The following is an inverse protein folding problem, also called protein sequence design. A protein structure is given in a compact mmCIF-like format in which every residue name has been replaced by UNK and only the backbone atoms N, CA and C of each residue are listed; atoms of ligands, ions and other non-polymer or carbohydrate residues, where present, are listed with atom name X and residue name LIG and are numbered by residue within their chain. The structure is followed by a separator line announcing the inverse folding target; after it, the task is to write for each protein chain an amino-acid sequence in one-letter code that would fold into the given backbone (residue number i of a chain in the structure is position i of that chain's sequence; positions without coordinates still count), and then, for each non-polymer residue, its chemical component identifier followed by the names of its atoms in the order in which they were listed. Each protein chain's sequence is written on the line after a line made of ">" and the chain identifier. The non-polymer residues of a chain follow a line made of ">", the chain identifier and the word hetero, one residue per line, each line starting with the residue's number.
data_IF_184524304627
#
_entry.id   IF_184524304627
#
_cell.length_a   1.000
_cell.length_b   1.000
_cell.length_c   1.000
_cell.angle_alpha   90.00
_cell.angle_beta   90.00
_cell.angle_gamma   90.00
#
_symmetry.space_group_name_H-M   'P 1'
#
loop_
_entity.id
_entity.type
_entity.pdbx_description
1 polymer ?
#
# COMPACT_ATOMS: atom_id res chain seq x y z
N UNK A 1 14.94 3.39 16.52
CA UNK A 1 13.98 2.19 15.48
C UNK A 1 13.71 2.85 14.55
N UNK A 2 14.26 3.25 13.26
CA UNK A 2 13.54 4.28 12.21
C UNK A 2 12.61 3.37 11.21
N UNK A 3 11.39 3.05 11.63
CA UNK A 3 10.05 2.54 10.63
C UNK A 3 9.86 3.27 9.65
N UNK A 4 10.70 3.04 8.34
CA UNK A 4 10.12 3.15 6.92
C UNK A 4 9.28 2.38 6.45
N UNK A 5 7.91 2.91 6.71
CA UNK A 5 6.82 2.18 5.74
C UNK A 5 7.40 2.94 4.20
N UNK A 6 8.42 1.72 3.43
CA UNK A 6 8.27 2.46 2.30
C UNK A 6 7.18 1.50 0.84
N UNK A 7 6.37 2.58 0.53
CA UNK A 7 5.62 1.69 -0.63
C UNK A 7 7.32 1.33 -1.71
N UNK A 8 6.38 0.42 -2.65
CA UNK A 8 7.89 -0.36 -3.29
C UNK A 8 7.69 0.95 -4.61
N UNK A 9 8.21 1.59 -4.47
CA UNK A 9 8.67 3.02 -5.06
C UNK A 9 9.74 2.86 -5.94
N UNK A 10 9.67 3.27 -6.80
CA UNK A 10 10.67 3.20 -7.88
C UNK A 10 12.14 3.40 -7.07
N UNK A 11 12.38 4.20 -6.01
CA UNK A 11 13.39 3.80 -5.35
C UNK A 11 14.38 2.72 -4.89
N UNK A 12 13.42 1.91 -4.12
CA UNK A 12 13.30 0.75 -3.78
C UNK A 12 14.31 -0.32 -4.78
N UNK A 13 13.50 0.00 -6.19
CA UNK A 13 13.48 -1.12 -6.96
C UNK A 13 15.07 -0.28 -7.43
N UNK A 14 15.40 0.47 -7.44
CA UNK A 14 16.62 1.22 -8.47
C UNK A 14 17.73 1.11 -7.28
N UNK A 15 17.91 1.44 -6.37
CA UNK A 15 18.65 1.31 -4.96
C UNK A 15 18.82 0.19 -3.74
N UNK A 16 18.28 -1.10 -4.53
CA UNK A 16 17.71 -2.39 -4.11
C UNK A 16 19.18 -2.78 -3.74
N UNK A 17 20.30 -2.49 -3.76
CA UNK A 17 21.81 -3.67 -3.51
C UNK A 17 22.40 -2.91 -2.38
N UNK A 18 22.12 -1.54 -2.51
CA UNK A 18 22.46 -0.73 -1.33
C UNK A 18 21.77 -0.97 0.03
N UNK A 19 20.31 -0.74 -0.27
CA UNK A 19 19.51 -1.75 0.81
C UNK A 19 19.63 -2.46 1.39
N UNK A 20 19.32 -3.98 0.23
CA UNK A 20 19.69 -5.18 0.75
C UNK A 20 21.11 -5.01 1.95
N UNK A 21 21.96 -4.29 1.69
CA UNK A 21 23.35 -4.50 2.17
C UNK A 21 22.88 -3.66 3.46
N UNK A 22 22.16 -2.93 3.73
CA UNK A 22 22.41 -1.75 4.89
C UNK A 22 21.68 -3.21 5.64
N UNK A 23 20.11 -3.37 4.90
CA UNK A 23 19.16 -4.31 5.66
C UNK A 23 19.89 -5.52 6.72
N UNK A 24 21.06 -6.19 6.37
CA UNK A 24 21.36 -7.16 6.37
C UNK A 24 22.37 -6.70 7.50
N UNK A 25 23.00 -5.59 6.97
CA UNK A 25 24.57 -5.26 8.06
C UNK A 25 23.86 -4.97 9.36
N UNK A 26 22.45 -4.15 9.09
CA UNK A 26 21.82 -3.33 10.61
C UNK A 26 20.52 -4.24 11.17
N UNK A 27 20.46 -5.57 10.87
CA UNK A 27 19.38 -6.42 10.81
C UNK A 27 18.29 -5.62 11.08
N UNK A 28 17.96 -4.89 9.43
CA UNK A 28 16.78 -4.18 9.66
C UNK A 28 15.89 -5.35 9.21
N UNK A 29 14.23 -5.51 10.14
CA UNK A 29 13.46 -6.19 9.23
C UNK A 29 12.66 -5.33 8.81
N UNK A 30 12.06 -6.27 7.54
CA UNK A 30 11.06 -5.53 6.45
C UNK A 30 9.56 -6.27 6.28
N UNK A 31 8.54 -5.36 6.31
CA UNK A 31 7.22 -5.88 6.20
C UNK A 31 7.18 -5.44 5.01
N UNK A 32 6.62 -6.65 4.02
CA UNK A 32 5.94 -6.39 2.61
C UNK A 32 4.34 -6.64 2.68
N UNK A 33 3.80 -5.11 3.10
CA UNK A 33 2.07 -5.20 3.12
C UNK A 33 1.59 -4.88 1.36
N UNK A 34 1.39 -5.86 0.97
CA UNK A 34 0.50 -6.25 -0.54
C UNK A 34 -0.75 -6.37 -0.17
N UNK A 35 -1.61 -6.33 -1.52
CA UNK A 35 -2.82 -5.80 -1.58
C UNK A 35 -3.18 -7.07 -2.90
N UNK A 36 -4.20 -7.56 -2.75
CA UNK A 36 -4.06 -9.24 -3.80
C UNK A 36 -5.10 -8.50 -4.88
N UNK A 37 -6.01 -7.47 -4.42
CA UNK A 37 -6.35 -6.33 -6.01
C UNK A 37 -5.89 -5.73 -6.58
N UNK A 38 -5.27 -5.91 -7.69
CA UNK A 38 -4.07 -5.24 -8.60
C UNK A 38 -4.86 -3.53 -9.03
N UNK A 39 -6.26 -3.94 -9.19
CA UNK A 39 -6.88 -2.68 -10.07
C UNK A 39 -7.38 -1.69 -8.56
N UNK A 40 -7.41 -2.30 -7.27
CA UNK A 40 -7.99 -1.34 -6.31
C UNK A 40 -6.66 -0.82 -5.61
N UNK A 41 -6.17 -1.48 -5.73
CA UNK A 41 -4.35 -0.57 -5.40
C UNK A 41 -4.60 0.55 -6.81
N UNK A 42 -4.30 0.35 -7.53
CA UNK A 42 -4.11 1.32 -8.67
C UNK A 42 -5.03 2.64 -8.47
N UNK A 43 -6.79 2.15 -8.33
CA UNK A 43 -7.00 3.20 -7.73
C UNK A 43 -6.82 4.06 -6.34
N UNK A 44 -6.41 3.18 -5.59
CA UNK A 44 -5.66 3.84 -4.29
C UNK A 44 -4.47 4.78 -4.27
N UNK A 45 -3.77 4.16 -5.23
CA UNK A 45 -2.26 4.97 -5.74
C UNK A 45 -2.87 6.26 -6.36
N UNK A 46 -3.86 6.29 -7.64
CA UNK A 46 -4.28 7.19 -8.59
C UNK A 46 -4.82 8.67 -7.77
N UNK A 47 -5.73 7.77 -6.61
CA UNK A 47 -6.41 9.02 -5.60
C UNK A 47 -5.71 9.82 -5.03
N UNK A 48 -4.40 8.66 -4.36
CA UNK A 48 -3.35 9.24 -2.88
C UNK A 48 -2.81 10.54 -3.95
N UNK A 49 -2.50 10.04 -5.54
CA UNK A 49 -1.08 11.07 -6.42
C UNK A 49 -2.20 12.23 -6.72
N UNK A 50 -3.59 12.25 -6.94
CA UNK A 50 -4.43 13.30 -6.86
C UNK A 50 -4.75 13.98 -5.96
N UNK A 51 -4.96 14.00 -4.98
CA UNK A 51 -4.86 14.52 -3.51
C UNK A 51 -3.68 14.95 -3.60
N UNK A 52 -2.28 14.34 -3.87
CA UNK A 52 -0.95 15.08 -3.76
C UNK A 52 -1.26 16.57 -3.99
N UNK A 53 -1.72 16.84 -5.35
CA UNK A 53 -1.83 18.40 -5.94
C UNK A 53 -3.18 19.03 -5.72
N UNK A 54 -4.54 18.66 -5.71
CA UNK A 54 -5.98 18.80 -5.58
C UNK A 54 -6.07 19.15 -4.03
N UNK A 55 -4.98 18.84 -2.77
CA UNK A 55 -4.88 18.92 -1.50
C UNK A 55 -6.47 19.10 -0.90
N UNK A 56 -7.08 17.91 -1.22
CA UNK A 56 -9.28 18.68 -1.11
C UNK A 56 -9.20 18.99 0.54
N UNK A 57 -7.90 18.60 1.76
CA UNK A 57 -8.25 19.18 2.85
C UNK A 57 -7.94 19.75 3.42
N UNK A 58 -8.07 21.31 3.67
CA UNK A 58 -8.16 22.59 3.80
C UNK A 58 -6.48 23.26 3.01
N UNK A 59 -6.26 22.49 1.45
CA UNK A 59 -4.99 22.78 1.09
C UNK A 59 -3.51 22.16 1.70
N UNK A 60 -4.04 20.66 2.66
CA UNK A 60 -3.18 19.99 2.75
C UNK A 60 -3.40 18.63 1.95
N UNK A 61 -2.09 17.50 1.82
CA UNK A 61 -2.31 16.30 1.23
C UNK A 61 -2.27 15.68 2.76
N UNK A 62 -2.77 14.63 2.63
CA UNK A 62 -2.79 13.77 3.84
C UNK A 62 -2.92 11.90 2.93
N UNK A 63 -1.86 10.67 3.45
CA UNK A 63 -1.90 10.08 2.84
C UNK A 63 -3.26 8.96 3.79
N UNK A 64 -2.90 9.26 4.87
CA UNK A 64 -4.00 8.58 5.94
C UNK A 64 -5.38 9.78 6.84
N UNK A 65 -6.16 9.71 7.30
CA UNK A 65 -7.39 10.02 7.61
C UNK A 65 -7.39 9.37 9.10
N UNK A 66 -8.31 10.37 10.00
CA UNK A 66 -8.66 9.58 11.29
C UNK A 66 -9.94 9.96 11.81
N UNK A 67 -10.68 11.23 10.36
CA UNK A 67 -12.17 11.04 10.62
C UNK A 67 -12.91 10.64 9.43
N UNK A 68 -14.24 10.24 9.71
CA UNK A 68 -14.81 9.63 8.70
C UNK A 68 -15.31 10.72 8.02
N UNK A 69 -15.24 11.78 8.07
CA UNK A 69 -15.49 13.24 7.19
C UNK A 69 -14.32 13.91 6.27
N UNK A 70 -13.18 13.37 6.66
CA UNK A 70 -12.07 13.76 6.23
C UNK A 70 -12.04 12.52 4.81
N UNK A 71 -11.96 10.99 5.58
CA UNK A 71 -12.27 10.34 4.70
C UNK A 71 -12.93 10.35 3.44
N UNK A 72 -14.37 10.67 3.70
CA UNK A 72 -15.72 11.01 2.95
C UNK A 72 -15.19 12.12 1.36
N UNK A 73 -14.60 13.07 2.43
CA UNK A 73 -14.23 14.44 1.06
C UNK A 73 -13.25 13.28 0.02
N UNK A 74 -12.32 13.19 0.64
CA UNK A 74 -11.23 12.19 0.13
C UNK A 74 -11.34 10.71 -0.58
N UNK A 75 -12.79 10.68 -0.28
CA UNK A 75 -13.49 9.12 -1.16
C UNK A 75 -14.26 9.98 -2.28
N UNK A 76 -14.38 11.18 -2.38
CA UNK A 76 -15.09 11.64 -3.26
C UNK A 76 -14.35 11.72 -4.72
N UNK A 77 -12.99 11.57 -4.90
CA UNK A 77 -12.11 11.61 -6.32
C UNK A 77 -12.55 10.50 -6.85
N UNK A 78 -13.16 10.04 -7.96
CA UNK A 78 -12.68 8.93 -8.52
C UNK A 78 -11.73 8.72 -9.79
N UNK A 79 -10.84 8.28 -10.03
CA UNK A 79 -9.84 8.10 -10.87
C UNK A 79 -10.44 7.54 -12.48
N UNK A 80 -10.34 8.56 -13.24
CA UNK A 80 -10.45 7.52 -14.62
C UNK A 80 -9.28 6.84 -15.07
N UNK A 81 -9.88 5.78 -15.22
CA UNK A 81 -8.37 4.99 -15.62
C UNK A 81 -8.36 4.47 -17.38
N UNK A 82 -7.37 4.54 -17.81
CA UNK A 82 -6.73 4.46 -19.59
C UNK A 82 -6.82 2.85 -19.54
N UNK A 83 -7.91 2.65 -20.03
CA UNK A 83 -8.01 1.05 -20.60
C UNK A 83 -7.80 0.64 -21.37
N UNK A 84 -7.11 0.95 -22.32
CA UNK A 84 -6.47 0.62 -23.63
C UNK A 84 -4.64 0.49 -22.39
N UNK A 85 -3.98 0.94 -21.81
CA UNK A 85 -2.79 0.36 -21.25
C UNK A 85 -2.97 -0.38 -19.83
N UNK A 86 -4.26 -0.61 -19.30
CA UNK A 86 -4.59 -1.13 -17.67
C UNK A 86 -4.11 -2.06 -17.84
N UNK A 87 -3.97 -3.08 -18.69
CA UNK A 87 -3.32 -4.45 -18.50
C UNK A 87 -1.83 -4.56 -18.57
N UNK A 88 -0.98 -3.42 -18.89
CA UNK A 88 0.14 -3.69 -19.03
C UNK A 88 0.64 -3.00 -17.74
N UNK A 89 -0.39 -1.98 -17.26
CA UNK A 89 -0.01 -0.86 -15.87
C UNK A 89 -0.03 -1.90 -14.64
N UNK A 90 -1.20 -3.14 -14.53
CA UNK A 90 -1.66 -4.12 -13.69
C UNK A 90 -0.47 -4.74 -14.32
N UNK A 91 0.26 -5.47 -14.62
CA UNK A 91 1.12 -6.39 -15.13
C UNK A 91 2.48 -5.61 -14.55
N UNK A 92 2.55 -4.51 -14.89
CA UNK A 92 4.36 -3.95 -14.52
C UNK A 92 4.12 -3.57 -12.88
N UNK A 93 2.96 -3.73 -11.87
CA UNK A 93 2.99 -3.55 -10.82
C UNK A 93 3.00 -4.40 -10.07
N UNK A 94 2.06 -5.61 -10.94
CA UNK A 94 2.72 -7.34 -10.45
C UNK A 94 4.16 -7.51 -10.70
N UNK A 95 4.84 -7.60 -11.36
CA UNK A 95 6.62 -8.02 -12.08
C UNK A 95 6.99 -6.74 -10.94
N UNK A 96 6.81 -5.39 -10.36
CA UNK A 96 7.25 -5.02 -9.56
C UNK A 96 7.44 -5.43 -8.19
N UNK A 97 6.33 -5.81 -7.82
CA UNK A 97 6.08 -6.42 -6.43
C UNK A 97 7.36 -8.35 -6.47
N UNK A 98 7.28 -8.76 -7.39
CA UNK A 98 7.56 -10.01 -8.11
C UNK A 98 9.64 -9.68 -7.87
N UNK A 99 9.95 -8.52 -8.53
CA UNK A 99 11.21 -8.11 -8.35
C UNK A 99 11.96 -7.68 -7.14
N UNK A 100 10.90 -6.82 -6.65
CA UNK A 100 11.23 -6.36 -4.99
C UNK A 100 11.52 -7.76 -4.12
N UNK A 101 10.38 -8.85 -4.27
CA UNK A 101 10.64 -9.99 -2.83
C UNK A 101 11.90 -10.84 -3.74
N UNK A 102 11.92 -10.81 -4.73
CA UNK A 102 13.43 -11.37 -5.29
C UNK A 102 14.81 -10.50 -5.41
N UNK A 103 14.44 -9.38 -4.73
CA UNK A 103 16.02 -8.48 -4.69
C UNK A 103 16.25 -8.75 -3.01
N UNK A 104 14.82 -8.99 -2.68
CA UNK A 104 14.93 -8.75 -0.97
C UNK A 104 15.28 -10.20 -0.17
N UNK A 105 15.14 -10.80 -1.20
CA UNK A 105 15.04 -12.40 -0.90
C UNK A 105 16.16 -13.30 0.62
N UNK A 106 17.25 -12.03 0.32
CA UNK A 106 18.13 -12.44 1.34
C UNK A 106 18.25 -11.63 3.04
N UNK A 107 17.45 -10.43 2.68
CA UNK A 107 17.59 -9.58 3.91
C UNK A 107 16.08 -10.64 4.80
N UNK A 108 15.73 -9.89 6.29
CA UNK A 108 15.25 -10.50 7.03
C UNK A 108 13.75 -10.20 7.00
N UNK A 109 12.61 -10.51 6.31
CA UNK A 109 11.59 -10.22 5.62
C UNK A 109 9.92 -10.51 5.78
N UNK A 110 9.26 -10.33 6.12
CA UNK A 110 7.57 -11.14 5.72
C UNK A 110 6.48 -9.88 4.96
N UNK A 111 6.05 -11.00 4.28
CA UNK A 111 5.29 -10.78 3.38
C UNK A 111 3.78 -11.04 3.77
N UNK A 112 2.82 -9.90 3.44
CA UNK A 112 1.54 -9.76 4.22
C UNK A 112 0.20 -9.36 3.20
N UNK A 113 -0.66 -9.86 2.80
CA UNK A 113 -1.84 -9.39 2.45
C UNK A 113 -2.65 -8.58 3.20
N UNK A 114 -3.04 -7.25 2.83
CA UNK A 114 -3.89 -6.72 3.50
C UNK A 114 -4.99 -7.30 3.84
N UNK A 115 -5.47 -7.59 3.34
CA UNK A 115 -6.71 -8.62 2.76
C UNK A 115 -6.68 -9.75 4.00
N UNK A 116 -5.56 -10.61 4.28
CA UNK A 116 -5.42 -11.20 5.55
C UNK A 116 -5.61 -10.66 6.73
N UNK A 117 -4.81 -9.17 6.97
CA UNK A 117 -4.70 -8.59 8.09
C UNK A 117 -6.29 -8.10 8.53
N UNK A 118 -7.04 -7.70 7.57
CA UNK A 118 -8.43 -7.28 7.91
C UNK A 118 -9.08 -8.23 8.16
N UNK A 119 -8.94 -9.66 7.58
CA UNK A 119 -9.68 -10.85 8.24
C UNK A 119 -9.56 -11.83 9.10
N UNK A 120 -8.00 -11.85 9.85
CA UNK A 120 -7.67 -12.34 10.96
C UNK A 120 -6.72 -11.89 11.48
N UNK A 121 -7.25 -11.60 12.66
CA UNK A 121 -6.55 -10.63 13.68
C UNK A 121 -5.39 -11.04 14.57
N UNK A 122 -5.19 -12.76 14.03
CA UNK A 122 -3.72 -13.76 14.23
C UNK A 122 -2.75 -13.13 13.65
N UNK A 123 -3.08 -12.56 12.30
CA UNK A 123 -1.97 -12.26 11.75
C UNK A 123 -0.76 -10.86 11.99
N UNK A 124 -1.36 -9.87 12.67
CA UNK A 124 -0.97 -9.22 13.90
C UNK A 124 0.08 -9.58 14.73
N UNK A 125 -0.30 -11.14 15.50
CA UNK A 125 0.52 -11.27 16.35
C UNK A 125 1.80 -11.77 15.75
N UNK A 126 1.21 -12.67 14.48
CA UNK A 126 2.60 -12.76 13.56
C UNK A 126 3.90 -12.06 13.06
N UNK A 127 3.10 -10.57 12.75
CA UNK A 127 3.83 -9.43 12.83
C UNK A 127 4.71 -9.11 13.69
N UNK A 128 4.16 -9.36 15.49
CA UNK A 128 4.45 -8.66 16.72
C UNK A 128 6.12 -9.78 16.97
N UNK A 129 5.00 -10.91 16.88
CA UNK A 129 6.25 -12.23 16.97
C UNK A 129 7.66 -12.14 15.83
N UNK A 130 7.52 -11.68 14.48
CA UNK A 130 8.51 -11.31 13.91
C UNK A 130 8.94 -10.57 13.87
N UNK A 131 8.53 -8.96 14.65
CA UNK A 131 9.17 -7.70 14.90
C UNK A 131 9.89 -8.61 16.13
N UNK A 132 10.08 -8.96 17.01
CA UNK A 132 10.39 -9.96 18.22
C UNK A 132 10.02 -8.70 19.75
N UNK A 133 8.71 -8.00 19.70
CA UNK A 133 7.92 -6.95 20.33
C UNK A 133 7.31 -7.68 20.91
N UNK A 134 6.29 -7.13 22.28
CA UNK A 134 5.81 -7.81 22.95
C UNK A 134 4.33 -8.05 22.25
N UNK A 135 3.82 -9.02 22.47
CA UNK A 135 2.71 -9.15 21.91
C UNK A 135 1.37 -8.57 22.63
N UNK A 136 0.78 -7.48 21.86
CA UNK A 136 -0.32 -6.71 22.74
C UNK A 136 -1.24 -6.44 21.42
N UNK A 137 -2.27 -6.35 21.97
CA UNK A 137 -3.65 -5.51 21.29
C UNK A 137 -3.27 -4.30 20.30
N UNK A 138 -3.39 -4.33 19.39
CA UNK A 138 -2.93 -3.42 18.15
C UNK A 138 -4.24 -2.66 17.75
N UNK A 139 -4.63 -1.34 18.38
CA UNK A 139 -5.78 -0.39 17.92
C UNK A 139 -5.06 0.96 16.46
N UNK A 140 -5.83 1.15 15.95
CA UNK A 140 -5.84 2.30 14.49
C UNK A 140 -6.78 3.01 14.68
N UNK A 141 -6.68 4.37 14.68
CA UNK A 141 -7.50 5.53 14.32
C UNK A 141 -7.54 5.74 12.93
N UNK A 142 -6.52 5.23 12.03
CA UNK A 142 -6.59 5.41 10.82
C UNK A 142 -8.24 4.76 10.23
N UNK A 143 -9.00 5.36 9.70
CA UNK A 143 -10.02 4.93 8.68
C UNK A 143 -9.52 4.97 7.11
N UNK A 144 -10.46 4.17 6.61
CA UNK A 144 -10.07 3.61 5.63
C UNK A 144 -11.01 4.81 4.29
N UNK A 145 -10.72 5.10 3.87
CA UNK A 145 -11.01 6.01 2.60
C UNK A 145 -11.68 5.53 1.23
N UNK A 146 -11.16 4.77 0.72
CA UNK A 146 -11.66 4.39 -0.65
C UNK A 146 -12.61 2.64 0.42
N UNK A 147 -13.65 3.02 0.20
CA UNK A 147 -14.89 1.94 1.05
C UNK A 147 -15.76 1.01 -0.33
N UNK A 148 -16.75 0.33 -0.52
CA UNK A 148 -17.49 -0.65 -1.32
C UNK A 148 -16.33 -0.92 -2.55
N UNK A 149 -17.51 -1.18 -3.46
CA UNK A 149 -17.37 -2.09 -4.87
C UNK A 149 -16.31 -1.33 -5.73
N UNK A 150 -15.42 -1.90 -6.76
CA UNK A 150 -14.59 -1.10 -7.33
C UNK A 150 -15.51 0.06 -8.70
N UNK A 151 -16.85 -0.58 -9.09
CA UNK A 151 -17.99 0.20 -10.09
C UNK A 151 -17.94 1.72 -9.07
N UNK A 152 -18.06 1.81 -8.00
CA UNK A 152 -18.31 2.86 -6.87
C UNK A 152 -16.78 3.95 -7.12
N UNK A 153 -15.45 3.34 -7.09
CA UNK A 153 -14.24 4.14 -7.41
C UNK A 153 -13.90 4.36 -8.51
N UNK A 154 -14.30 4.12 -9.86
CA UNK A 154 -13.71 4.71 -11.15
C UNK A 154 -14.59 4.98 -12.13
N UNK A 155 -14.31 6.42 -12.36
CA UNK A 155 -14.95 7.49 -13.42
C UNK A 155 -15.61 7.00 -14.19
N UNK A 156 -14.82 5.88 -15.24
CA UNK A 156 -15.14 5.35 -16.32
C UNK A 156 -15.37 3.85 -16.33
N UNK A 157 -16.05 3.15 -15.34
CA UNK A 157 -15.90 1.43 -15.11
C UNK A 157 -16.34 1.01 -16.17
N UNK A 158 -17.17 0.85 -17.03
CA UNK A 158 -18.02 0.48 -18.35
C UNK A 158 -16.83 0.29 -19.21
N UNK A 159 -15.53 1.00 -19.22
CA UNK A 159 -14.69 1.01 -20.10
C UNK A 159 -13.80 0.01 -19.52
N UNK A 160 -13.78 -0.14 -18.14
CA UNK A 160 -12.51 -1.09 -16.96
C UNK A 160 -13.14 -1.99 -17.03
N UNK A 161 -14.51 -2.42 -16.73
CA UNK A 161 -15.20 -4.05 -16.48
C UNK A 161 -14.93 -5.09 -17.48
#
# INVERSE_FOLDING_TARGET
>A
MAEAVYYLGKGLIQHHKEIVEYFNRRGVSAIFLLRRNPLRRMVSVLANSYDRYAKLLNGTHKSHVHGEEEASMLSTYKPGINSTSLMNDLKEMEETVARALTYFNSTRHIVLYYEDIVKDENKLKEVLEFLKVPVRELTTRQVKIHKGPLSDLISNWDEVH
#
